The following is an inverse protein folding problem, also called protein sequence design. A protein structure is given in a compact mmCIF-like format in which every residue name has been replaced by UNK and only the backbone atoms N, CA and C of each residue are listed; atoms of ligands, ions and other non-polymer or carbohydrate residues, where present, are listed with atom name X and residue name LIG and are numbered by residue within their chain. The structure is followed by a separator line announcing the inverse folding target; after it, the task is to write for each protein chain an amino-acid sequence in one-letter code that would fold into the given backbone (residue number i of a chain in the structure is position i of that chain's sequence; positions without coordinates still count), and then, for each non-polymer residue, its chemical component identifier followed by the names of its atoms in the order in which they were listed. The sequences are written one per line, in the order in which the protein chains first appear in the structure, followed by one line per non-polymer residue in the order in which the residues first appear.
data_IF_539827743544
#
_entry.id   IF_539827743544
#
_cell.length_a   1.000
_cell.length_b   1.000
_cell.length_c   1.000
_cell.angle_alpha   90.00
_cell.angle_beta   90.00
_cell.angle_gamma   90.00
#
_symmetry.space_group_name_H-M   'P 1'
#
loop_
_entity.id
_entity.type
_entity.pdbx_description
1 polymer ?
#
# COMPACT_ATOMS: atom_id res chain seq x y z
N UNK A 1 -16.38 31.55 -62.95
CA UNK A 1 -16.24 33.02 -63.24
C UNK A 1 -15.32 33.01 -62.25
N UNK A 2 -14.28 33.32 -62.37
CA UNK A 2 -12.98 33.93 -62.47
C UNK A 2 -13.39 34.82 -61.32
N UNK A 3 -11.79 35.20 -60.73
CA UNK A 3 -10.35 35.54 -60.68
C UNK A 3 -9.85 35.42 -59.20
N UNK A 4 -8.75 34.37 -59.35
CA UNK A 4 -7.55 34.77 -59.30
C UNK A 4 -6.56 36.31 -58.37
N UNK A 5 -5.50 35.07 -57.59
CA UNK A 5 -4.01 35.76 -57.28
C UNK A 5 -3.99 36.84 -57.33
N UNK A 6 -3.12 37.60 -56.39
CA UNK A 6 -1.41 37.06 -55.94
C UNK A 6 -0.64 37.25 -54.69
N UNK A 7 0.06 36.59 -54.09
CA UNK A 7 1.62 36.85 -53.91
C UNK A 7 1.89 37.98 -53.47
N UNK A 8 2.38 37.93 -52.11
CA UNK A 8 4.08 38.47 -52.23
C UNK A 8 4.93 37.61 -51.07
N UNK A 9 5.84 37.18 -51.46
CA UNK A 9 6.84 36.59 -50.46
C UNK A 9 8.26 37.50 -50.20
N UNK A 10 8.87 37.82 -48.93
CA UNK A 10 9.74 38.09 -48.78
C UNK A 10 10.67 37.53 -47.56
N UNK A 11 11.65 36.54 -48.04
CA UNK A 11 12.81 36.03 -47.64
C UNK A 11 13.80 36.89 -46.43
N UNK A 12 14.29 36.32 -45.54
CA UNK A 12 15.92 36.59 -45.40
C UNK A 12 16.32 35.36 -44.78
N UNK A 13 17.77 35.35 -45.05
CA UNK A 13 18.41 33.77 -44.56
C UNK A 13 19.00 34.55 -43.52
N UNK A 14 20.09 33.70 -43.14
CA UNK A 14 21.42 33.74 -41.90
C UNK A 14 21.49 32.90 -40.90
N UNK A 15 22.43 32.67 -40.73
CA UNK A 15 23.44 31.66 -40.66
C UNK A 15 23.97 30.48 -39.77
N UNK A 16 24.33 29.53 -40.31
CA UNK A 16 24.72 28.19 -39.75
C UNK A 16 26.16 28.60 -39.13
N UNK A 17 26.65 27.97 -37.90
CA UNK A 17 27.50 27.82 -37.59
C UNK A 17 27.69 26.06 -37.12
N UNK A 18 28.15 24.96 -37.82
CA UNK A 18 28.51 24.05 -36.86
C UNK A 18 30.03 24.02 -36.46
N UNK A 19 30.03 23.80 -35.04
CA UNK A 19 31.72 23.13 -34.84
C UNK A 19 31.42 22.03 -34.13
N UNK A 20 31.83 21.07 -34.65
CA UNK A 20 32.43 19.99 -33.90
C UNK A 20 33.76 20.02 -33.16
N UNK A 21 33.85 19.27 -32.61
CA UNK A 21 34.93 18.43 -31.93
C UNK A 21 35.05 17.70 -30.63
N UNK A 22 35.12 16.54 -30.70
CA UNK A 22 35.09 15.72 -29.35
C UNK A 22 36.35 15.83 -28.48
N UNK A 23 35.76 15.66 -26.74
CA UNK A 23 37.25 15.23 -26.42
C UNK A 23 36.46 14.46 -25.12
N UNK A 24 36.90 13.55 -24.10
CA UNK A 24 36.89 12.62 -23.15
C UNK A 24 36.68 13.89 -22.15
N UNK A 25 35.61 13.96 -21.12
CA UNK A 25 35.93 13.87 -19.67
C UNK A 25 35.07 13.03 -18.86
N UNK A 26 35.57 12.74 -18.17
CA UNK A 26 35.09 11.98 -16.78
C UNK A 26 33.80 12.52 -16.38
N UNK A 27 32.88 11.31 -15.78
CA UNK A 27 31.75 11.61 -14.64
C UNK A 27 32.10 12.48 -13.69
N UNK A 28 31.53 13.07 -13.34
CA UNK A 28 31.33 13.81 -11.99
C UNK A 28 29.71 13.34 -11.54
N UNK A 29 29.66 13.11 -10.88
CA UNK A 29 27.82 13.13 -10.20
C UNK A 29 27.82 14.46 -9.53
N UNK A 30 26.82 15.00 -10.17
CA UNK A 30 25.87 15.88 -9.58
C UNK A 30 24.64 16.00 -9.77
N UNK A 31 24.10 15.05 -8.81
CA UNK A 31 23.01 14.59 -8.89
C UNK A 31 21.82 15.65 -7.92
N UNK A 32 22.10 16.95 -7.86
CA UNK A 32 21.17 17.66 -6.76
C UNK A 32 19.99 18.24 -7.93
N UNK A 33 18.85 17.48 -8.40
CA UNK A 33 17.75 17.62 -8.60
C UNK A 33 16.64 18.45 -7.52
N UNK A 34 16.80 19.13 -7.10
CA UNK A 34 15.96 19.95 -6.37
C UNK A 34 14.79 20.19 -6.97
N UNK A 35 14.15 18.94 -6.09
CA UNK A 35 12.23 19.01 -6.13
C UNK A 35 11.90 20.45 -5.26
N UNK A 36 11.92 21.41 -6.13
CA UNK A 36 11.42 22.43 -5.54
C UNK A 36 9.59 22.04 -4.77
N UNK A 37 9.26 21.83 -4.00
CA UNK A 37 7.62 21.42 -2.72
C UNK A 37 6.81 22.72 -3.21
N UNK A 38 5.73 23.02 -3.94
CA UNK A 38 5.20 24.11 -3.56
C UNK A 38 4.91 24.23 -2.80
N UNK A 39 5.14 25.46 -1.87
CA UNK A 39 4.73 25.65 -0.34
C UNK A 39 3.13 25.87 -0.54
N UNK A 40 2.58 24.61 0.73
CA UNK A 40 1.60 25.24 1.61
C UNK A 40 2.56 26.20 2.65
N UNK A 41 1.62 26.98 3.41
CA UNK A 41 1.82 27.59 4.31
C UNK A 41 2.68 26.62 5.46
N UNK A 42 3.43 26.38 6.02
CA UNK A 42 4.07 26.04 7.16
C UNK A 42 4.17 27.21 8.25
N UNK A 43 3.01 26.90 8.55
CA UNK A 43 2.26 27.32 10.00
C UNK A 43 2.41 26.05 11.00
N UNK A 44 3.44 25.63 10.96
CA UNK A 44 3.60 24.45 11.72
C UNK A 44 4.01 24.94 13.49
N UNK A 45 2.80 25.04 14.38
CA UNK A 45 2.53 24.77 15.88
C UNK A 45 3.09 23.59 15.98
N UNK A 46 3.90 23.30 16.80
CA UNK A 46 4.18 21.99 17.28
C UNK A 46 2.90 21.14 17.49
N UNK A 47 3.27 20.10 17.06
CA UNK A 47 2.15 19.01 16.81
C UNK A 47 1.72 18.75 18.50
N UNK A 48 0.35 18.91 18.89
CA UNK A 48 -0.01 18.49 20.32
C UNK A 48 -0.34 17.01 20.43
N UNK A 49 0.03 16.14 21.44
CA UNK A 49 -0.53 14.93 21.20
C UNK A 49 -1.95 14.95 22.02
N UNK A 50 -2.64 13.62 21.93
CA UNK A 50 -3.72 13.67 22.22
C UNK A 50 -5.40 14.20 21.19
N UNK A 51 -6.20 14.20 21.63
CA UNK A 51 -7.31 14.55 20.82
C UNK A 51 -8.28 13.48 19.77
N UNK A 52 -8.86 13.96 18.83
CA UNK A 52 -9.73 12.89 18.07
C UNK A 52 -9.80 13.93 16.38
N UNK A 53 -9.36 12.91 15.19
CA UNK A 53 -9.91 13.61 13.75
C UNK A 53 -10.21 12.54 13.32
N UNK A 54 -11.30 13.45 12.37
CA UNK A 54 -12.11 12.42 10.81
C UNK A 54 -11.14 12.40 9.49
N UNK A 55 -11.15 11.22 9.50
CA UNK A 55 -10.31 11.06 7.69
C UNK A 55 -11.48 10.40 7.14
N UNK A 56 -11.57 10.68 5.88
CA UNK A 56 -12.51 10.03 5.21
C UNK A 56 -11.99 8.71 5.11
N UNK A 57 -13.09 8.11 4.46
CA UNK A 57 -12.98 6.28 4.78
C UNK A 57 -13.89 5.94 3.69
N UNK A 58 -13.88 5.07 3.50
CA UNK A 58 -14.53 4.21 2.67
C UNK A 58 -15.25 2.72 2.74
N UNK A 59 -16.12 2.19 2.55
CA UNK A 59 -16.55 0.73 2.93
C UNK A 59 -15.47 -0.40 2.76
N UNK A 60 -15.11 -0.88 3.14
CA UNK A 60 -13.89 -1.78 3.32
C UNK A 60 -14.79 -3.24 2.27
N UNK A 61 -13.88 -3.29 1.34
CA UNK A 61 -14.59 -4.67 0.17
C UNK A 61 -14.08 -5.51 0.40
N UNK A 62 -13.37 -6.00 1.96
CA UNK A 62 -13.39 -7.73 2.20
C UNK A 62 -12.98 -7.37 3.75
N UNK A 63 -13.18 -8.63 4.26
CA UNK A 63 -12.81 -8.72 5.85
C UNK A 63 -11.73 -7.77 6.00
N UNK A 64 -11.38 -7.25 7.35
CA UNK A 64 -10.48 -6.40 7.93
C UNK A 64 -9.31 -7.44 8.45
N UNK A 65 -9.06 -8.85 8.02
CA UNK A 65 -8.34 -9.43 8.02
C UNK A 65 -6.68 -9.39 6.65
N UNK A 66 -5.96 -9.24 7.41
CA UNK A 66 -4.27 -8.69 6.81
C UNK A 66 -4.15 -8.99 5.35
N UNK A 67 -4.30 -10.85 5.68
CA UNK A 67 -4.25 -11.52 4.42
C UNK A 67 -5.41 -11.27 3.40
N UNK A 68 -6.55 -10.64 4.00
CA UNK A 68 -7.69 -11.03 2.74
C UNK A 68 -8.30 -9.67 2.73
N UNK A 69 -7.18 -8.26 3.10
CA UNK A 69 -7.64 -7.57 2.87
C UNK A 69 -6.42 -6.30 1.60
N UNK A 70 -7.27 -6.40 0.48
CA UNK A 70 -6.12 -6.05 -1.12
C UNK A 70 -6.59 -4.77 -1.54
N UNK A 71 -7.69 -3.93 -0.83
CA UNK A 71 -8.29 -2.96 -1.07
C UNK A 71 -7.65 -1.80 -0.28
N UNK A 72 -7.64 -0.26 -1.04
CA UNK A 72 -7.65 0.97 -0.20
C UNK A 72 -8.51 1.00 1.33
N UNK A 73 -9.53 0.60 1.22
CA UNK A 73 -10.79 1.19 2.28
C UNK A 73 -10.65 0.83 3.68
N UNK A 74 -10.17 -0.81 3.42
CA UNK A 74 -9.94 -1.46 4.64
C UNK A 74 -8.29 -1.65 4.90
N UNK A 75 -7.24 -1.66 3.74
CA UNK A 75 -5.96 -1.29 4.03
C UNK A 75 -5.69 0.31 4.73
N UNK A 76 -6.80 0.95 4.94
CA UNK A 76 -6.47 2.24 5.66
C UNK A 76 -6.41 2.25 7.02
N UNK A 77 -7.23 0.87 7.44
CA UNK A 77 -7.88 0.38 8.59
C UNK A 77 -6.65 -0.24 9.18
N UNK A 78 -6.25 -0.91 8.27
CA UNK A 78 -5.56 -2.58 8.75
C UNK A 78 -4.09 -1.58 8.94
N UNK A 79 -3.55 -0.56 7.98
CA UNK A 79 -2.50 0.04 8.47
C UNK A 79 -2.04 0.64 10.05
N UNK A 80 -3.35 1.47 10.12
CA UNK A 80 -3.32 2.04 11.38
C UNK A 80 -3.22 0.89 12.48
N UNK A 81 -4.03 -0.40 12.77
CA UNK A 81 -4.06 -1.59 13.84
C UNK A 81 -2.74 -2.47 13.51
N UNK A 82 -1.96 -2.54 12.54
CA UNK A 82 -1.03 -3.82 12.61
C UNK A 82 0.00 -2.89 12.35
N UNK A 83 1.43 -4.01 12.79
CA UNK A 83 2.67 -3.94 12.87
C UNK A 83 3.42 -5.24 11.88
N UNK A 84 3.90 -4.76 11.24
CA UNK A 84 4.83 -5.82 10.58
C UNK A 84 6.06 -5.88 10.76
N UNK A 85 6.81 -6.75 10.07
CA UNK A 85 8.63 -6.69 10.34
C UNK A 85 9.08 -5.72 9.60
N UNK A 86 8.32 -4.92 8.85
CA UNK A 86 8.96 -3.63 8.01
C UNK A 86 8.08 -2.73 7.81
N UNK A 87 8.35 -1.33 8.19
CA UNK A 87 7.72 -0.51 8.11
C UNK A 87 8.18 0.49 6.86
N UNK A 88 7.10 0.89 6.26
CA UNK A 88 7.80 1.78 4.89
C UNK A 88 7.85 3.31 5.79
N UNK A 89 9.02 4.31 5.75
CA UNK A 89 9.27 5.51 6.20
C UNK A 89 8.34 6.30 5.20
N UNK A 90 6.87 7.54 5.83
CA UNK A 90 6.32 8.07 5.14
C UNK A 90 6.61 8.73 3.99
N UNK A 91 7.67 9.55 4.14
CA UNK A 91 8.29 10.56 3.52
C UNK A 91 9.02 10.11 2.59
N UNK A 92 10.14 8.83 2.56
CA UNK A 92 10.90 8.62 1.63
C UNK A 92 10.39 6.59 1.06
N UNK A 93 9.42 6.61 1.45
CA UNK A 93 9.04 4.97 1.42
C UNK A 93 10.06 3.97 1.45
N UNK A 94 11.55 4.37 1.79
CA UNK A 94 12.06 3.46 2.36
C UNK A 94 11.81 2.45 3.42
N UNK A 95 11.96 0.91 3.32
CA UNK A 95 11.62 0.12 3.92
C UNK A 95 12.96 0.41 5.36
N UNK A 96 12.41 0.22 6.68
CA UNK A 96 12.66 0.33 8.05
C UNK A 96 12.14 -0.70 8.78
N UNK A 97 13.12 -1.13 10.26
CA UNK A 97 12.90 -2.04 10.49
C UNK A 97 11.88 -1.80 11.58
N UNK A 98 10.26 -2.60 12.25
CA UNK A 98 9.52 -1.86 12.82
C UNK A 98 9.65 -3.48 13.59
N UNK A 99 8.82 -4.24 13.55
CA UNK A 99 8.82 -5.74 14.41
C UNK A 99 9.84 -6.47 14.71
N UNK A 100 10.61 -6.61 13.41
CA UNK A 100 12.32 -7.02 13.31
C UNK A 100 13.13 -6.61 13.66
N UNK A 101 14.18 -7.11 14.62
CA UNK A 101 15.46 -6.46 14.76
C UNK A 101 16.50 -6.94 13.66
N UNK A 102 16.63 -8.24 13.13
CA UNK A 102 17.00 -8.19 12.17
C UNK A 102 16.83 -9.24 11.21
N UNK A 103 17.00 -9.24 9.32
CA UNK A 103 16.47 -10.05 8.60
C UNK A 103 17.66 -10.55 8.04
N UNK A 104 17.91 -11.38 8.36
CA UNK A 104 20.02 -11.71 7.86
C UNK A 104 19.32 -12.91 6.46
N UNK A 105 20.27 -12.77 5.98
CA UNK A 105 20.65 -13.89 4.69
C UNK A 105 21.77 -13.80 3.88
N UNK A 106 22.24 -14.65 3.76
CA UNK A 106 23.62 -14.85 2.24
C UNK A 106 23.41 -14.95 1.44
N UNK A 107 22.27 -15.45 0.98
CA UNK A 107 21.82 -16.49 -0.43
C UNK A 107 20.64 -15.60 -1.16
N UNK A 108 20.06 -14.81 -0.19
CA UNK A 108 18.39 -14.78 -0.81
C UNK A 108 17.50 -15.76 -1.00
N UNK A 109 18.07 -16.71 -0.29
CA UNK A 109 16.89 -17.84 -0.56
C UNK A 109 16.80 -18.51 0.93
N UNK A 110 17.68 -18.08 2.09
CA UNK A 110 17.68 -18.63 3.17
C UNK A 110 18.12 -17.02 4.05
N UNK A 111 16.84 -17.31 4.77
CA UNK A 111 16.27 -15.80 5.37
C UNK A 111 16.39 -16.55 7.45
N UNK A 112 16.79 -15.74 8.16
CA UNK A 112 16.74 -15.93 9.46
C UNK A 112 15.87 -14.45 10.15
N UNK A 113 14.71 -14.43 10.57
CA UNK A 113 14.16 -13.15 11.06
C UNK A 113 14.41 -12.90 13.05
N UNK A 114 14.75 -11.93 13.23
CA UNK A 114 14.83 -11.89 14.91
C UNK A 114 13.56 -10.67 14.96
N UNK A 115 12.49 -10.97 15.90
CA UNK A 115 11.91 -10.23 15.93
C UNK A 115 12.24 -9.13 17.62
N UNK A 116 11.89 -7.90 17.58
CA UNK A 116 12.19 -7.38 19.19
C UNK A 116 11.13 -7.64 20.35
N UNK A 117 12.13 -7.90 21.53
CA UNK A 117 10.94 -8.45 22.48
C UNK A 117 10.15 -7.13 22.98
N UNK A 118 9.04 -7.90 23.53
CA UNK A 118 8.41 -6.11 24.05
C UNK A 118 7.18 -6.12 23.03
N UNK A 119 7.04 -6.39 21.86
CA UNK A 119 5.61 -5.70 21.03
C UNK A 119 4.31 -6.73 21.37
N UNK A 120 3.66 -5.96 21.59
CA UNK A 120 2.29 -7.05 22.18
C UNK A 120 1.31 -6.32 21.31
N UNK A 121 0.14 -7.71 21.14
CA UNK A 121 -1.03 -7.25 20.05
C UNK A 121 -2.24 -6.16 21.48
N UNK A 122 -2.52 -5.87 20.45
CA UNK A 122 -4.01 -4.62 21.31
C UNK A 122 -4.89 -5.64 22.48
N UNK A 123 -5.09 -6.82 22.33
CA UNK A 123 -5.52 -7.48 23.39
C UNK A 123 -4.29 -7.71 24.84
N UNK A 124 -3.10 -7.24 24.51
CA UNK A 124 -1.75 -7.37 25.41
C UNK A 124 -1.26 -8.73 25.44
N UNK A 125 -1.68 -9.33 24.51
CA UNK A 125 -0.74 -10.55 24.49
C UNK A 125 0.64 -10.72 23.70
N UNK A 126 1.55 -11.48 23.68
CA UNK A 126 2.78 -11.15 23.18
C UNK A 126 2.41 -11.63 22.12
N UNK A 127 3.49 -10.74 20.96
CA UNK A 127 3.46 -11.17 19.73
C UNK A 127 5.22 -11.78 19.71
N UNK A 128 5.00 -13.25 19.10
CA UNK A 128 5.82 -14.19 19.02
C UNK A 128 6.15 -14.56 17.57
N UNK A 129 7.34 -15.05 16.96
CA UNK A 129 8.05 -15.93 15.86
C UNK A 129 6.59 -17.02 15.58
N UNK A 130 6.07 -17.66 16.16
CA UNK A 130 4.74 -18.48 16.22
C UNK A 130 3.54 -17.49 15.26
N UNK A 131 3.21 -16.05 16.03
CA UNK A 131 1.98 -15.87 15.64
C UNK A 131 2.50 -15.40 13.72
N UNK A 132 3.76 -15.17 13.11
CA UNK A 132 4.20 -14.48 11.75
C UNK A 132 3.90 -16.19 11.50
N UNK A 133 4.59 -17.09 11.62
CA UNK A 133 4.58 -18.63 10.91
C UNK A 133 3.19 -19.38 11.02
N UNK A 134 2.25 -19.02 11.98
CA UNK A 134 1.24 -19.87 11.71
C UNK A 134 0.35 -19.09 11.12
N UNK A 135 0.15 -17.72 11.47
CA UNK A 135 -0.39 -16.81 10.44
C UNK A 135 -0.58 -17.17 8.71
N UNK A 136 0.90 -16.72 8.60
CA UNK A 136 0.99 -16.89 7.17
C UNK A 136 0.66 -18.35 6.58
N UNK A 137 1.28 -19.33 7.57
CA UNK A 137 0.41 -20.47 7.10
C UNK A 137 -0.97 -20.91 6.32
N UNK A 138 -1.61 -20.00 7.80
CA UNK A 138 -3.33 -19.83 7.59
C UNK A 138 -3.54 -18.95 6.24
N UNK A 139 -2.91 -18.00 5.89
CA UNK A 139 -2.73 -17.46 4.96
C UNK A 139 -2.83 -17.46 3.75
N UNK A 140 -1.40 -18.39 3.59
CA UNK A 140 -1.52 -19.53 2.25
C UNK A 140 -2.23 -20.54 1.74
N UNK A 141 -2.78 -21.16 3.09
CA UNK A 141 -3.79 -22.14 2.86
C UNK A 141 -4.76 -22.05 1.72
N UNK A 142 -4.90 -22.57 1.01
CA UNK A 142 -5.68 -22.07 -0.58
C UNK A 142 -7.27 -22.43 0.24
N UNK A 143 -7.81 -23.23 0.91
CA UNK A 143 -9.27 -23.37 1.17
C UNK A 143 -9.55 -22.65 2.31
N UNK A 144 -8.45 -21.48 3.06
CA UNK A 144 -8.81 -20.45 3.30
C UNK A 144 -9.38 -18.96 2.30
N UNK A 145 -8.72 -19.20 1.25
CA UNK A 145 -9.31 -18.13 0.27
C UNK A 145 -9.31 -17.06 -0.01
N UNK A 146 -7.68 -16.24 1.08
CA UNK A 146 -7.14 -15.05 1.29
C UNK A 146 -7.07 -14.45 0.20
N UNK A 147 -7.42 -12.98 -0.18
CA UNK A 147 -7.40 -12.75 -1.30
C UNK A 147 -5.48 -12.22 -1.77
N UNK A 148 -5.12 -12.21 -0.64
CA UNK A 148 -3.56 -11.76 -0.76
C UNK A 148 -2.51 -12.95 0.12
N UNK A 149 -3.07 -14.11 -0.72
CA UNK A 149 -2.54 -15.78 -0.52
C UNK A 149 -1.07 -15.61 -1.18
N UNK A 150 -0.77 -15.10 -2.42
CA UNK A 150 -0.16 -15.08 -3.66
C UNK A 150 0.88 -14.79 -3.00
N UNK A 151 0.90 -13.44 -2.00
CA UNK A 151 2.59 -13.30 -1.44
C UNK A 151 3.35 -14.15 -0.65
N UNK A 152 2.66 -14.81 -0.53
CA UNK A 152 3.70 -16.15 0.34
C UNK A 152 4.09 -17.13 -1.13
N UNK A 153 3.77 -17.07 -2.28
CA UNK A 153 4.32 -18.34 -3.64
C UNK A 153 5.63 -18.57 -3.66
N UNK A 154 7.22 -17.44 -3.29
CA UNK A 154 7.91 -17.50 -3.17
C UNK A 154 9.16 -18.57 -1.75
N UNK A 155 7.58 -18.74 -0.64
CA UNK A 155 7.74 -19.96 0.02
C UNK A 155 8.03 -20.98 -0.23
N UNK A 156 8.75 -21.74 -0.09
CA UNK A 156 9.14 -23.33 0.08
C UNK A 156 7.73 -24.26 0.43
N UNK A 157 7.19 -24.95 -0.40
CA UNK A 157 6.03 -25.47 0.01
C UNK A 157 4.56 -24.93 -0.13
N UNK A 158 4.78 -23.59 -0.41
CA UNK A 158 3.17 -22.79 -0.74
C UNK A 158 2.33 -23.80 -1.86
N UNK A 159 3.07 -24.54 -2.73
CA UNK A 159 2.42 -24.75 -3.36
C UNK A 159 1.41 -26.27 -3.11
N UNK A 160 2.43 -26.85 -2.07
CA UNK A 160 1.89 -28.23 -1.99
C UNK A 160 0.68 -27.62 -0.48
N UNK A 161 0.27 -26.17 -0.26
CA UNK A 161 -0.73 -25.74 0.30
C UNK A 161 -2.07 -25.31 -0.63
N UNK A 162 -1.79 -25.26 -1.74
CA UNK A 162 -2.85 -24.75 -2.76
C UNK A 162 -3.85 -26.19 -3.19
N UNK A 163 -5.08 -25.53 -3.73
CA UNK A 163 -6.26 -26.44 -3.97
C UNK A 163 -5.79 -26.88 -5.32
N UNK A 164 -5.62 -28.19 -5.69
CA UNK A 164 -5.73 -28.88 -7.04
C UNK A 164 -7.00 -28.35 -7.76
N UNK A 165 -7.77 -27.80 -7.59
CA UNK A 165 -8.84 -27.14 -8.79
C UNK A 165 -9.40 -25.72 -8.21
N UNK A 166 -10.00 -25.29 -8.85
CA UNK A 166 -10.55 -23.95 -8.61
C UNK A 166 -11.90 -23.54 -7.51
N UNK A 167 -12.23 -24.73 -7.84
CA UNK A 167 -13.22 -25.00 -6.69
C UNK A 167 -12.88 -25.56 -5.52
N UNK A 168 -11.62 -25.55 -4.90
CA UNK A 168 -11.06 -26.22 -4.39
C UNK A 168 -11.69 -27.80 -3.29
N UNK A 169 -12.36 -28.32 -4.47
CA UNK A 169 -12.89 -29.67 -4.29
C UNK A 169 -12.06 -30.50 -4.06
N UNK A 170 -10.94 -30.42 -4.69
CA UNK A 170 -9.59 -31.48 -3.76
C UNK A 170 -8.67 -30.70 -2.79
N UNK A 171 -8.70 -30.85 -1.87
CA UNK A 171 -7.90 -30.28 -1.00
C UNK A 171 -6.66 -30.72 -0.71
N UNK A 172 -5.86 -29.55 -0.15
CA UNK A 172 -4.37 -29.39 -0.01
C UNK A 172 -3.83 -30.81 1.34
N UNK A 173 -3.15 -31.72 0.88
CA UNK A 173 -2.36 -32.54 2.04
C UNK A 173 -2.01 -31.77 3.10
N UNK A 174 -1.38 -31.00 2.83
CA UNK A 174 -0.17 -30.21 4.11
C UNK A 174 -1.26 -28.63 4.16
N UNK A 175 -0.96 -28.59 5.27
CA UNK A 175 -1.64 -27.23 6.12
C UNK A 175 0.03 -26.18 6.51
N UNK A 176 0.67 -26.56 5.76
CA UNK A 176 2.23 -25.68 6.42
C UNK A 176 2.97 -26.09 5.81
N UNK A 177 3.66 -24.46 5.19
CA UNK A 177 4.81 -24.61 4.45
C UNK A 177 6.38 -25.08 4.74
N UNK A 178 6.91 -26.21 4.30
CA UNK A 178 8.41 -26.42 4.61
C UNK A 178 9.22 -25.70 4.64
N UNK A 179 9.06 -24.32 4.20
CA UNK A 179 10.39 -23.17 4.26
C UNK A 179 9.62 -22.26 5.12
N UNK A 180 8.88 -22.73 6.24
CA UNK A 180 8.77 -21.72 7.59
C UNK A 180 9.31 -22.70 8.68
N UNK A 181 10.15 -22.51 9.75
CA UNK A 181 10.29 -23.00 10.88
C UNK A 181 10.51 -21.72 12.05
N UNK A 182 10.05 -22.31 13.19
CA UNK A 182 10.40 -21.48 14.44
C UNK A 182 11.01 -21.62 15.07
N UNK A 183 12.08 -21.11 15.56
CA UNK A 183 13.42 -21.62 16.32
C UNK A 183 13.47 -21.69 17.60
N UNK A 184 12.43 -20.07 18.12
CA UNK A 184 12.35 -19.90 19.85
C UNK A 184 11.32 -19.03 19.33
N UNK A 185 10.80 -18.42 20.62
CA UNK A 185 9.70 -17.49 20.71
C UNK A 185 10.08 -15.87 20.00
N UNK A 186 11.53 -15.49 19.62
CA UNK A 186 11.55 -14.46 19.04
C UNK A 186 12.39 -14.46 17.56
N UNK A 187 12.56 -16.17 17.08
CA UNK A 187 13.41 -16.24 15.98
C UNK A 187 12.73 -17.05 14.86
N UNK A 188 12.53 -17.15 14.04
CA UNK A 188 11.80 -18.06 13.05
C UNK A 188 12.89 -18.10 11.51
N UNK A 189 12.79 -18.52 10.63
CA UNK A 189 13.48 -19.25 9.43
C UNK A 189 12.65 -18.89 8.20
N UNK A 190 12.44 -18.48 6.94
CA UNK A 190 12.58 -18.56 5.79
C UNK A 190 13.31 -19.37 4.64
N UNK A 191 12.46 -19.68 3.99
CA UNK A 191 13.03 -20.71 2.70
C UNK A 191 12.69 -20.54 1.97
N UNK A 192 13.30 -19.94 0.66
CA UNK A 192 12.39 -19.44 -0.39
C UNK A 192 12.91 -20.57 -1.54
N UNK A 193 12.25 -20.84 -2.71
CA UNK A 193 12.15 -22.09 -3.56
C UNK A 193 12.90 -21.44 -4.63
N UNK A 194 13.67 -19.96 -4.82
CA UNK A 194 14.67 -19.42 -5.35
C UNK A 194 15.02 -17.91 -4.76
N UNK A 195 16.17 -17.17 -5.29
CA UNK A 195 16.42 -16.26 -4.72
C UNK A 195 15.53 -15.38 -4.83
N UNK A 196 15.07 -14.57 -4.22
CA UNK A 196 14.50 -13.39 -3.60
C UNK A 196 15.22 -12.20 -2.74
N UNK A 197 15.96 -11.19 -3.94
CA UNK A 197 16.34 -10.46 -3.37
C UNK A 197 15.73 -9.16 -2.51
N UNK A 198 14.60 -8.91 -3.16
CA UNK A 198 13.34 -8.05 -2.40
C UNK A 198 12.26 -8.66 -1.21
N UNK A 199 12.75 -10.01 -1.03
CA UNK A 199 11.97 -10.32 0.14
C UNK A 199 12.03 -9.38 1.35
N UNK A 200 13.14 -8.85 1.48
CA UNK A 200 13.04 -7.97 2.54
C UNK A 200 11.57 -6.76 2.89
N UNK A 201 12.09 -6.38 1.58
CA UNK A 201 10.91 -5.31 1.36
C UNK A 201 9.41 -5.55 1.40
N UNK A 202 9.48 -6.55 0.53
CA UNK A 202 7.74 -7.39 0.87
C UNK A 202 7.28 -7.61 2.17
N UNK A 203 8.16 -7.76 3.36
CA UNK A 203 7.62 -8.14 4.80
C UNK A 203 7.36 -7.10 5.27
N UNK A 204 7.16 -5.66 4.07
CA UNK A 204 6.51 -4.89 4.78
C UNK A 204 4.72 -4.58 4.86
N UNK A 205 4.34 -5.75 3.73
CA UNK A 205 2.92 -5.56 3.24
C UNK A 205 2.14 -6.14 4.35
N UNK A 206 0.85 -5.64 4.29
CA UNK A 206 -0.25 -6.19 5.37
C UNK A 206 -0.18 -7.31 5.52
N UNK A 207 -0.19 -8.51 4.01
CA UNK A 207 -0.30 -9.64 4.51
C UNK A 207 0.53 -10.41 5.31
N UNK A 208 1.58 -9.57 5.59
CA UNK A 208 2.77 -10.56 6.62
C UNK A 208 2.67 -9.83 8.05
N UNK A 209 1.23 -9.34 8.26
CA UNK A 209 1.79 -8.77 10.01
C UNK A 209 1.31 -10.33 10.41
N UNK A 210 1.48 -10.56 11.62
CA UNK A 210 1.23 -11.78 12.79
C UNK A 210 -0.01 -11.62 13.02
N UNK A 211 -0.57 -13.02 12.92
CA UNK A 211 -1.87 -12.59 13.82
C UNK A 211 -2.34 -13.49 15.35
N UNK A 212 -2.80 -12.79 15.59
CA UNK A 212 -2.83 -13.50 17.25
C UNK A 212 -3.54 -14.64 17.68
N UNK A 213 -2.75 -15.26 18.59
CA UNK A 213 -3.70 -16.56 19.49
C UNK A 213 -5.11 -16.25 19.49
N UNK A 214 -5.46 -15.76 19.43
CA UNK A 214 -7.28 -15.61 19.53
C UNK A 214 -7.58 -15.88 18.10
N UNK A 215 -7.26 -15.16 16.94
CA UNK A 215 -7.40 -15.71 16.07
C UNK A 215 -7.31 -16.59 14.93
N UNK A 216 -5.85 -17.17 15.41
CA UNK A 216 -5.16 -19.04 15.23
C UNK A 216 -6.40 -19.74 15.56
N UNK A 217 -6.86 -19.54 17.01
CA UNK A 217 -7.59 -20.26 17.40
C UNK A 217 -8.73 -20.30 17.16
N UNK A 218 -9.62 -19.65 16.43
CA UNK A 218 -10.99 -19.83 15.94
C UNK A 218 -11.01 -18.49 14.88
N UNK A 219 -10.09 -19.08 14.06
CA UNK A 219 -10.10 -18.03 12.62
C UNK A 219 -11.71 -18.13 11.98
N UNK A 220 -12.80 -18.79 11.90
CA UNK A 220 -13.76 -18.66 11.50
C UNK A 220 -14.85 -17.97 12.32
N UNK A 221 -14.54 -17.31 13.81
CA UNK A 221 -15.28 -15.89 14.11
C UNK A 221 -15.51 -14.76 13.49
N UNK A 222 -16.94 -14.58 13.38
CA UNK A 222 -16.73 -13.04 12.55
C UNK A 222 -16.83 -12.18 13.01
N UNK A 223 -16.05 -11.69 13.72
CA UNK A 223 -15.60 -10.64 14.85
C UNK A 223 -14.62 -10.06 14.15
N UNK A 224 -13.46 -11.26 13.58
CA UNK A 224 -12.22 -10.24 13.04
C UNK A 224 -12.51 -9.84 11.51
N UNK A 225 -13.92 -10.13 11.41
CA UNK A 225 -13.97 -9.29 10.04
C UNK A 225 -14.20 -7.90 10.37
N UNK A 226 -14.51 -7.39 11.92
CA UNK A 226 -14.78 -6.27 11.59
C UNK A 226 -13.71 -5.67 13.12
N UNK A 227 -13.36 -6.67 13.77
CA UNK A 227 -12.93 -6.32 14.98
C UNK A 227 -11.56 -6.37 14.97
N UNK A 228 -10.85 -6.42 14.29
CA UNK A 228 -8.96 -7.32 13.95
C UNK A 228 -8.65 -6.82 15.67
N UNK A 229 -7.78 -7.49 15.64
CA UNK A 229 -6.55 -7.45 17.18
C UNK A 229 -4.86 -7.56 16.33
N UNK A 230 -4.75 -6.84 16.27
CA UNK A 230 -3.43 -6.08 15.50
C UNK A 230 -2.42 -5.68 16.83
N UNK A 231 -0.85 -5.25 15.91
CA UNK A 231 -0.03 -4.96 17.01
C UNK A 231 0.30 -3.86 16.64
N UNK A 232 -0.60 -2.67 15.86
CA UNK A 232 -0.08 -1.73 15.26
C UNK A 232 -0.28 -0.29 16.44
N UNK A 233 -0.60 0.83 16.29
CA UNK A 233 -0.08 2.00 17.17
C UNK A 233 -1.95 2.36 17.14
N UNK A 234 -2.70 1.89 16.95
CA UNK A 234 -3.99 1.49 17.40
C UNK A 234 -4.51 0.35 17.47
N UNK A 235 -6.44 0.67 17.62
CA UNK A 235 -6.62 -0.61 17.81
C UNK A 235 -8.42 -0.28 17.86
N UNK A 236 -9.12 -1.10 17.01
CA UNK A 236 -10.62 -0.83 16.31
C UNK A 236 -11.03 -1.07 17.46
N UNK A 237 -11.70 0.36 17.73
CA UNK A 237 -13.01 0.41 19.15
C UNK A 237 -14.37 0.72 18.62
N UNK A 238 -14.56 0.51 17.19
CA UNK A 238 -16.05 0.89 16.95
C UNK A 238 -16.22 0.68 15.17
N UNK A 239 -16.88 -0.20 14.89
CA UNK A 239 -17.37 -0.32 13.12
C UNK A 239 -18.69 -0.66 12.44
N UNK A 240 -19.06 0.30 12.56
CA UNK A 240 -20.28 0.68 12.29
C UNK A 240 -20.40 0.96 10.33
N UNK A 241 -21.63 0.99 9.81
CA UNK A 241 -21.92 1.11 8.72
C UNK A 241 -21.49 2.69 7.61
N UNK A 242 -21.31 3.68 9.12
CA UNK A 242 -21.13 4.66 8.92
C UNK A 242 -19.68 5.38 9.28
N UNK A 243 -18.95 4.29 9.99
CA UNK A 243 -17.82 4.84 10.46
C UNK A 243 -16.69 3.64 10.99
N UNK A 244 -15.17 3.94 10.94
CA UNK A 244 -15.19 3.03 11.44
C UNK A 244 -13.87 3.73 12.47
N UNK A 245 -13.97 3.28 13.75
CA UNK A 245 -12.97 4.07 14.85
C UNK A 245 -12.37 3.32 15.23
N UNK A 246 -10.91 4.02 15.72
CA UNK A 246 -9.67 3.37 16.22
C UNK A 246 -9.54 3.97 17.27
N UNK A 247 -8.42 3.92 18.45
CA UNK A 247 -8.31 4.68 19.70
C UNK A 247 -6.59 4.01 19.54
N UNK A 248 -6.01 4.59 20.09
CA UNK A 248 -4.60 4.39 20.57
C UNK A 248 -4.40 3.08 21.43
N UNK A 249 -3.24 2.43 20.77
CA UNK A 249 -3.46 1.24 21.24
C UNK A 249 -2.13 0.93 22.31
N UNK A 250 -2.23 1.05 23.69
CA UNK A 250 -1.08 1.41 24.75
C UNK A 250 -0.02 0.28 24.91
N UNK A 251 -0.79 -0.34 23.97
CA UNK A 251 0.19 -1.37 24.21
C UNK A 251 1.07 -1.59 23.47
N UNK A 252 1.38 -0.74 22.16
CA UNK A 252 2.12 -0.59 21.25
C UNK A 252 3.57 0.03 21.61
N UNK A 253 5.02 -0.88 21.10
CA UNK A 253 6.02 -0.77 21.56
C UNK A 253 6.55 -0.42 20.08
N UNK A 254 6.21 -0.19 19.08
CA UNK A 254 7.07 0.40 17.85
C UNK A 254 7.11 1.90 17.72
N UNK A 255 8.19 2.48 17.03
CA UNK A 255 8.72 3.88 16.73
C UNK A 255 7.62 4.75 15.97
N UNK A 256 6.39 4.17 15.80
CA UNK A 256 5.43 5.31 14.83
C UNK A 256 4.36 5.15 15.97
N UNK A 257 4.60 6.09 16.92
CA UNK A 257 3.73 6.23 17.59
C UNK A 257 2.36 7.24 17.31
N UNK A 258 1.38 6.83 17.16
CA UNK A 258 0.57 7.44 16.62
C UNK A 258 0.50 9.00 17.92
N UNK A 259 -0.17 10.27 17.60
CA UNK A 259 -0.37 11.39 18.11
C UNK A 259 -1.85 11.68 18.11
N UNK A 260 -2.29 11.67 18.00
CA UNK A 260 -4.10 11.36 17.95
C UNK A 260 -4.59 10.46 18.99
N UNK A 261 -5.27 10.76 19.77
CA UNK A 261 -5.86 9.25 20.70
C UNK A 261 -7.25 8.69 19.83
N UNK A 262 -7.63 9.18 18.79
CA UNK A 262 -8.65 8.91 18.24
C UNK A 262 -8.75 9.31 16.59
N UNK A 263 -8.44 7.93 15.43
CA UNK A 263 -9.09 8.58 14.70
C UNK A 263 -10.56 7.94 13.95
N UNK A 264 -11.37 8.37 13.69
CA UNK A 264 -12.48 7.79 12.81
C UNK A 264 -12.60 8.32 11.57
N UNK A 265 -12.86 6.82 10.89
CA UNK A 265 -12.79 7.00 9.05
C UNK A 265 -14.21 6.73 8.73
N UNK A 266 -14.32 8.52 8.46
CA UNK A 266 -16.13 8.59 7.84
C UNK A 266 -16.24 7.72 6.73
N UNK A 267 -17.10 7.28 6.61
CA UNK A 267 -17.61 6.04 5.51
C UNK A 267 -18.65 7.48 4.49
N UNK A 268 -17.71 7.35 3.21
CA UNK A 268 -18.27 8.29 1.85
C UNK A 268 -18.72 7.10 1.04
N UNK A 269 -19.40 7.11 0.06
CA UNK A 269 -19.93 6.36 -1.42
C UNK A 269 -18.71 7.21 -2.53
N UNK A 270 -19.29 8.89 -2.12
CA UNK A 270 -18.56 9.30 -3.48
C UNK A 270 -17.66 10.37 -2.79
N UNK A 271 -16.67 10.97 -3.78
CA UNK A 271 -15.84 11.40 -3.17
C UNK A 271 -16.25 13.32 -3.12
N UNK A 272 -17.39 13.84 -3.89
CA UNK A 272 -17.93 14.95 -3.29
C UNK A 272 -18.85 15.57 -1.61
N UNK A 273 -19.01 14.72 -1.49
CA UNK A 273 -20.16 14.69 -0.44
C UNK A 273 -18.52 14.94 0.76
N UNK A 274 -17.93 14.48 0.52
CA UNK A 274 -16.46 14.13 1.87
C UNK A 274 -15.68 15.56 1.10
N UNK A 275 -15.39 16.07 -0.28
CA UNK A 275 -14.98 17.70 0.01
C UNK A 275 -15.87 18.58 0.33
N UNK A 276 -16.91 18.37 0.29
CA UNK A 276 -18.11 18.89 0.62
C UNK A 276 -17.97 18.96 2.45
N UNK A 277 -17.61 18.48 3.27
CA UNK A 277 -17.81 18.12 4.82
C UNK A 277 -16.06 18.64 4.86
N UNK A 278 -14.92 18.34 3.91
CA UNK A 278 -14.03 18.96 4.42
C UNK A 278 -13.87 20.51 4.07
N UNK A 279 -14.79 21.25 3.33
CA UNK A 279 -14.83 22.39 2.88
C UNK A 279 -15.19 23.19 4.13
N UNK A 280 -16.14 22.53 4.95
CA UNK A 280 -16.81 22.87 5.88
C UNK A 280 -16.61 22.86 7.39
N UNK A 281 -15.14 22.34 7.45
CA UNK A 281 -14.67 21.58 8.17
C UNK A 281 -15.29 20.37 9.19
N UNK A 282 -16.12 19.81 8.48
CA UNK A 282 -16.85 18.41 9.27
C UNK A 282 -15.70 17.26 8.82
N UNK A 283 -15.12 17.23 8.09
CA UNK A 283 -13.90 16.15 7.94
C UNK A 283 -12.75 16.77 8.03
N UNK A 284 -11.33 16.54 8.87
CA UNK A 284 -10.31 16.70 9.00
C UNK A 284 -9.10 16.53 7.90
N UNK A 285 -9.21 15.41 7.43
CA UNK A 285 -8.24 14.68 6.53
C UNK A 285 -9.04 14.12 5.53
N UNK A 286 -9.01 14.56 3.93
CA UNK A 286 -9.84 14.37 3.08
C UNK A 286 -8.35 13.74 1.60
N UNK A 287 -8.16 12.14 1.20
CA UNK A 287 -7.22 12.35 0.67
C UNK A 287 -7.74 12.14 -1.20
N UNK A 288 -8.78 12.03 -1.24
CA UNK A 288 -9.56 12.52 -3.14
C UNK A 288 -10.13 13.98 -3.23
N UNK A 289 -9.52 14.34 -3.86
CA UNK A 289 -10.43 15.90 -4.28
C UNK A 289 -10.85 15.23 -5.54
N UNK A 290 -12.49 15.86 -5.83
CA UNK A 290 -13.32 15.13 -6.87
C UNK A 290 -12.56 16.09 -8.17
N UNK A 291 -12.69 15.46 -9.58
CA UNK A 291 -12.58 15.25 -10.73
C UNK A 291 -13.18 16.93 -11.20
N UNK A 292 -14.18 17.04 -10.98
CA UNK A 292 -15.04 18.39 -11.32
C UNK A 292 -14.30 19.51 -10.90
N UNK A 293 -13.35 19.59 -9.44
CA UNK A 293 -12.74 20.21 -8.44
C UNK A 293 -11.48 20.31 -8.68
N UNK A 294 -11.26 19.78 -9.70
CA UNK A 294 -9.64 20.07 -10.18
C UNK A 294 -9.44 21.00 -11.46
N UNK A 295 -10.73 20.94 -11.68
CA UNK A 295 -10.74 22.30 -13.36
C UNK A 295 -10.33 23.57 -12.60
N UNK A 296 -9.55 24.34 -13.25
CA UNK A 296 -9.22 25.61 -12.95
C UNK A 296 -8.40 25.98 -11.04
N UNK A 297 -8.18 24.36 -10.69
CA UNK A 297 -7.55 24.48 -9.27
C UNK A 297 -8.49 24.85 -8.30
N UNK A 298 -9.79 24.97 -8.42
CA UNK A 298 -10.96 25.67 -7.73
C UNK A 298 -10.87 24.76 -6.28
N UNK A 299 -10.14 23.65 -5.93
CA UNK A 299 -10.09 23.46 -4.62
C UNK A 299 -8.94 23.84 -3.99
N UNK A 300 -8.31 24.78 -4.15
CA UNK A 300 -6.67 25.51 -3.72
C UNK A 300 -7.61 26.41 -3.00
N UNK A 301 -8.66 27.09 -3.63
CA UNK A 301 -9.03 28.67 -3.03
C UNK A 301 -10.41 28.53 -2.16
N UNK A 302 -10.88 27.01 -2.50
CA UNK A 302 -12.00 26.33 -1.36
C UNK A 302 -11.44 26.19 0.01
N UNK A 303 -10.10 25.03 -0.08
CA UNK A 303 -9.31 24.74 0.87
C UNK A 303 -8.47 25.97 1.47
N UNK A 304 -8.47 27.15 1.24
CA UNK A 304 -7.60 28.02 1.75
C UNK A 304 -6.42 27.69 2.32
N UNK A 305 -5.53 27.24 1.46
CA UNK A 305 -4.06 26.57 1.74
C UNK A 305 -4.50 25.20 3.06
N UNK A 306 -5.63 25.18 3.17
CA UNK A 306 -5.33 23.52 4.09
C UNK A 306 -5.03 22.06 3.10
N UNK A 307 -4.27 22.56 2.20
CA UNK A 307 -3.81 20.83 1.22
C UNK A 307 -2.65 20.93 0.91
N UNK A 308 -1.99 19.54 0.33
CA UNK A 308 -0.70 19.43 0.22
C UNK A 308 -0.57 18.11 -1.17
N UNK A 309 0.54 18.31 -1.92
CA UNK A 309 0.16 17.47 -2.96
C UNK A 309 1.55 16.46 -2.57
N UNK A 310 1.88 15.68 -2.64
CA UNK A 310 2.53 14.81 -2.89
C UNK A 310 2.59 13.57 -3.89
N UNK A 311 3.53 13.25 -4.39
CA UNK A 311 3.75 12.42 -5.42
C UNK A 311 3.16 10.74 -4.78
N UNK A 312 2.88 10.32 -5.62
CA UNK A 312 2.41 8.85 -4.77
C UNK A 312 3.05 7.53 -6.03
N UNK A 313 3.56 6.38 -5.50
CA UNK A 313 4.00 5.56 -6.61
C UNK A 313 2.36 4.78 -6.94
N UNK A 314 1.17 5.40 -7.48
CA UNK A 314 0.39 4.32 -8.00
C UNK A 314 0.19 4.88 -9.09
N UNK A 315 0.14 3.51 -9.80
CA UNK A 315 0.04 3.42 -11.63
C UNK A 315 -1.70 3.11 -11.64
N UNK A 316 -1.87 3.94 -12.66
CA UNK A 316 -3.45 3.67 -12.70
C UNK A 316 -2.95 2.82 -14.08
N UNK A 317 -3.99 1.36 -14.36
CA UNK A 317 -3.60 0.88 -15.70
C UNK A 317 -5.03 0.47 -16.31
N UNK A 318 -5.12 0.24 -17.13
CA UNK A 318 -6.31 -0.17 -17.93
C UNK A 318 -5.73 -1.79 -18.21
N UNK A 319 -6.68 -3.23 -17.33
CA UNK A 319 -6.13 -4.29 -17.59
C UNK A 319 -6.80 -5.20 -18.51
N UNK A 320 -6.90 -5.69 -20.25
CA UNK A 320 -7.48 -6.86 -20.82
C UNK A 320 -7.36 -7.88 -20.08
N UNK A 321 -9.02 -8.19 -19.89
CA UNK A 321 -8.97 -9.82 -19.98
C UNK A 321 -8.45 -10.52 -20.75
N UNK A 322 -7.53 -11.45 -19.82
CA UNK A 322 -6.82 -12.77 -20.99
C UNK A 322 -7.84 -13.68 -21.14
N UNK A 323 -8.99 -14.13 -20.50
CA UNK A 323 -9.70 -14.97 -20.72
C UNK A 323 -10.81 -14.50 -21.98
N UNK A 324 -10.56 -13.27 -22.74
CA UNK A 324 -11.18 -12.44 -23.96
C UNK A 324 -10.07 -13.26 -24.87
N UNK A 325 -10.38 -14.15 -25.81
CA UNK A 325 -9.37 -14.39 -27.24
C UNK A 325 -9.51 -13.55 -28.41
N UNK A 326 -10.55 -12.48 -28.44
CA UNK A 326 -10.17 -11.55 -29.46
C UNK A 326 -9.13 -10.73 -29.01
N UNK A 327 -9.19 -9.45 -27.81
CA UNK A 327 -8.38 -9.39 -27.10
C UNK A 327 -7.01 -9.67 -26.38
N UNK A 328 -6.96 -10.57 -26.24
CA UNK A 328 -5.45 -11.46 -25.72
C UNK A 328 -4.75 -11.85 -27.37
N UNK A 329 -5.44 -11.81 -28.29
CA UNK A 329 -4.76 -12.63 -29.47
C UNK A 329 -4.59 -10.92 -30.58
N UNK A 330 -5.17 -10.52 -30.12
CA UNK A 330 -5.01 -9.12 -31.18
C UNK A 330 -4.13 -8.16 -30.59
N UNK A 331 -3.09 -8.00 -30.62
CA UNK A 331 -1.93 -7.11 -30.12
C UNK A 331 -1.89 -5.69 -30.67
N UNK A 332 -2.89 -5.51 -31.88
CA UNK A 332 -2.93 -4.37 -32.40
C UNK A 332 -4.38 -3.61 -32.07
N UNK A 333 -5.26 -4.46 -32.01
CA UNK A 333 -6.33 -3.74 -30.73
C UNK A 333 -6.14 -2.96 -30.12
N UNK A 334 -5.48 -3.94 -29.16
CA UNK A 334 -5.18 -3.81 -27.67
C UNK A 334 -3.99 -2.47 -27.92
N UNK A 335 -3.15 -2.21 -28.71
CA UNK A 335 -2.30 -1.10 -28.77
C UNK A 335 -3.10 -0.01 -28.99
N UNK A 336 -4.27 -0.05 -30.17
CA UNK A 336 -5.08 0.85 -30.82
C UNK A 336 -5.79 1.77 -29.67
N UNK A 337 -6.98 0.81 -28.84
CA UNK A 337 -7.30 1.03 -27.60
C UNK A 337 -6.30 1.98 -26.90
N UNK A 338 -5.06 1.36 -26.42
CA UNK A 338 -4.20 2.28 -25.69
C UNK A 338 -3.79 3.12 -25.81
N UNK A 339 -3.29 3.79 -27.39
CA UNK A 339 -3.41 5.17 -27.71
C UNK A 339 -4.80 5.72 -27.78
N UNK A 340 -6.14 5.10 -27.89
CA UNK A 340 -7.37 6.27 -27.83
C UNK A 340 -7.83 6.35 -26.47
N UNK A 341 -6.95 5.76 -25.28
CA UNK A 341 -7.28 6.23 -24.03
C UNK A 341 -6.73 7.02 -24.28
N UNK A 342 -5.52 7.68 -24.96
CA UNK A 342 -4.14 8.99 -24.80
C UNK A 342 -3.81 9.41 -23.27
N UNK A 343 -3.58 8.16 -23.00
CA UNK A 343 -3.18 8.02 -21.14
C UNK A 343 -1.32 9.38 -21.41
N UNK A 344 -1.39 9.67 -22.17
CA UNK A 344 -0.04 10.53 -22.21
C UNK A 344 -0.70 11.97 -21.71
N UNK A 345 -1.71 12.15 -22.00
CA UNK A 345 -2.45 13.77 -21.65
C UNK A 345 -3.30 13.44 -20.13
N UNK A 346 -3.13 12.27 -19.37
CA UNK A 346 -3.71 12.51 -17.98
C UNK A 346 -1.98 12.62 -17.10
#
# INVERSE_FOLDING_TARGET
MRHMRPLIALSLAGLMTLSACGEDVAAKDDSAAGSSAAGGSNNSAPAKDGGSITVRGCTPQNPLIPSNTNETCGGNVLDAVTARLIHYNPDTAKPEMDIAQSIETKDNQNFTVKIKPGYKFSDGTKVKAQNFVAGWNWAAYGPNAQQSGYFFEPIEGYADEQCGDEACKTKPKVKTMSGLKVVDDHTFTIKTTEKVSNLKVRLGYTAFAPLPDAFLKDPTNKKWEKMPIGAGPYKVTDNTATAITVAKNENYAGAYQGHVDKVTFKIYNDASPAYNDTVANNLDINDLVPTDQLTNDQWKSDLSGRWAIRQSGINQTLTYSGKDKQLASNKDLVKALGMDLSLIHI
#
